data_IF_217201303548
#
_entry.id   IF_217201303548
#
_cell.length_a   1.000
_cell.length_b   1.000
_cell.length_c   1.000
_cell.angle_alpha   90.00
_cell.angle_beta   90.00
_cell.angle_gamma   90.00
#
_symmetry.space_group_name_H-M   'P 1'
#
loop_
_entity.id
_entity.type
_entity.pdbx_description
1 polymer ?
#
# COMPACT_ATOMS: atom_id res chain seq x y z
N UNK A 1 -29.43 5.35 -1.17
CA UNK A 1 -29.82 4.40 -2.32
C UNK A 1 -28.57 4.03 -3.33
N UNK A 2 -27.72 3.23 -2.76
CA UNK A 2 -26.30 3.22 -3.75
C UNK A 2 -26.88 1.85 -4.76
N UNK A 3 -25.83 1.24 -5.87
CA UNK A 3 -26.31 0.50 -6.76
C UNK A 3 -25.83 -0.77 -6.52
N UNK A 4 -26.48 -1.72 -6.77
CA UNK A 4 -25.87 -3.16 -7.09
C UNK A 4 -24.83 -2.85 -7.78
N UNK A 5 -23.81 -4.34 -7.23
CA UNK A 5 -22.71 -4.54 -8.22
C UNK A 5 -22.91 -4.02 -9.49
N UNK A 6 -22.30 -3.88 -10.79
CA UNK A 6 -22.40 -3.60 -12.04
C UNK A 6 -22.17 -4.69 -12.83
N UNK A 7 -22.86 -5.21 -13.63
CA UNK A 7 -22.44 -6.43 -14.77
C UNK A 7 -21.09 -6.50 -15.21
N UNK A 8 -20.23 -7.43 -14.91
CA UNK A 8 -18.61 -7.26 -15.56
C UNK A 8 -18.61 -7.49 -16.55
N UNK A 9 -18.20 -6.59 -17.71
CA UNK A 9 -17.40 -7.03 -19.34
C UNK A 9 -17.23 -8.18 -19.36
N UNK A 10 -17.22 -9.61 -19.68
CA UNK A 10 -16.34 -10.52 -19.88
C UNK A 10 -14.78 -10.48 -20.75
N UNK A 11 -14.79 -9.34 -21.16
CA UNK A 11 -13.16 -8.25 -21.68
C UNK A 11 -12.49 -8.37 -20.74
N UNK A 12 -12.75 -7.52 -19.56
CA UNK A 12 -11.68 -7.08 -18.48
C UNK A 12 -11.32 -8.20 -18.25
N UNK A 13 -9.49 -7.96 -17.68
CA UNK A 13 -8.57 -9.18 -17.40
C UNK A 13 -9.60 -9.58 -15.89
N UNK A 14 -9.92 -11.03 -15.86
CA UNK A 14 -10.63 -12.15 -14.86
C UNK A 14 -9.77 -11.35 -13.92
N UNK A 15 -10.61 -10.99 -12.87
CA UNK A 15 -10.15 -10.52 -11.09
C UNK A 15 -10.76 -11.38 -10.76
N UNK A 16 -9.51 -12.30 -10.57
CA UNK A 16 -9.81 -13.33 -9.41
C UNK A 16 -9.88 -12.87 -8.06
N UNK A 17 -11.44 -12.70 -7.58
CA UNK A 17 -10.81 -12.25 -6.22
C UNK A 17 -11.20 -13.40 -5.20
N UNK A 18 -10.17 -13.27 -4.34
CA UNK A 18 -10.24 -14.31 -3.56
C UNK A 18 -11.37 -14.54 -3.00
N UNK A 19 -12.21 -14.97 -2.96
CA UNK A 19 -13.53 -15.59 -2.20
C UNK A 19 -13.25 -16.60 -1.32
N UNK A 20 -11.87 -17.18 -1.11
CA UNK A 20 -12.16 -18.33 -0.09
C UNK A 20 -11.47 -17.93 1.36
N UNK A 21 -12.33 -17.73 1.83
CA UNK A 21 -12.41 -17.97 3.33
C UNK A 21 -11.80 -16.37 4.08
N UNK A 22 -12.10 -15.09 2.97
CA UNK A 22 -11.06 -13.97 3.58
C UNK A 22 -12.39 -13.45 5.22
N UNK A 23 -12.22 -13.50 6.13
CA UNK A 23 -13.29 -12.40 6.92
C UNK A 23 -13.45 -11.02 6.39
N UNK A 24 -14.25 -10.27 7.05
CA UNK A 24 -14.72 -9.07 6.31
C UNK A 24 -13.75 -7.79 5.93
N UNK A 25 -12.52 -8.25 6.68
CA UNK A 25 -11.63 -7.32 6.83
C UNK A 25 -10.59 -7.82 5.51
N UNK A 26 -10.39 -8.89 4.82
CA UNK A 26 -9.86 -9.40 3.97
C UNK A 26 -10.65 -8.64 2.58
N UNK A 27 -11.91 -8.67 2.70
CA UNK A 27 -12.75 -8.34 1.81
C UNK A 27 -12.79 -6.76 1.26
N UNK A 28 -12.41 -5.90 2.56
CA UNK A 28 -12.26 -4.78 2.73
C UNK A 28 -10.62 -3.62 2.10
N UNK A 29 -9.79 -4.83 2.62
CA UNK A 29 -8.50 -4.48 1.68
C UNK A 29 -8.26 -4.68 0.36
N UNK A 30 -9.04 -5.78 0.01
CA UNK A 30 -9.43 -6.08 -1.49
C UNK A 30 -10.39 -5.09 -2.42
N UNK A 31 -11.52 -4.21 -1.72
CA UNK A 31 -12.22 -3.32 -1.85
C UNK A 31 -12.26 -2.29 -2.29
N UNK A 32 -10.81 -1.79 -2.65
CA UNK A 32 -10.21 -0.30 -2.47
C UNK A 32 -11.19 0.33 -3.53
N UNK A 33 -11.23 -0.15 -4.95
CA UNK A 33 -12.20 0.06 -5.92
C UNK A 33 -13.43 0.32 -6.10
N UNK A 34 -14.39 -0.26 -5.64
CA UNK A 34 -15.65 -0.44 -5.04
C UNK A 34 -15.71 0.89 -3.57
N UNK A 35 -14.83 0.98 -2.56
CA UNK A 35 -14.92 2.18 -2.19
C UNK A 35 -14.50 3.45 -2.64
N UNK A 36 -14.04 3.90 -3.66
CA UNK A 36 -13.39 4.72 -4.40
C UNK A 36 -14.90 5.37 -4.81
N UNK A 37 -15.36 4.25 -5.75
CA UNK A 37 -16.58 4.70 -6.34
C UNK A 37 -17.49 5.20 -5.66
N UNK A 38 -17.96 5.00 -4.18
CA UNK A 38 -18.66 5.16 -3.34
C UNK A 38 -17.99 6.23 -2.78
N UNK A 39 -17.00 6.76 -2.44
CA UNK A 39 -16.26 7.65 -1.79
C UNK A 39 -16.35 9.24 -2.93
N UNK A 40 -16.52 8.75 -4.32
CA UNK A 40 -16.84 9.69 -5.46
C UNK A 40 -18.22 10.04 -5.12
N UNK A 41 -18.98 9.83 -4.80
CA UNK A 41 -20.19 10.08 -4.75
C UNK A 41 -20.67 10.92 -3.49
N UNK A 42 -20.12 10.94 -2.62
CA UNK A 42 -20.20 11.70 -1.52
C UNK A 42 -19.42 13.61 -1.46
N UNK A 43 -19.80 13.86 -0.48
CA UNK A 43 -19.75 15.24 -0.15
C UNK A 43 -18.14 15.32 -0.37
N UNK A 44 -17.50 16.10 -0.81
CA UNK A 44 -15.92 16.02 -1.04
C UNK A 44 -15.99 18.22 -0.63
N UNK A 45 -14.33 18.49 0.11
CA UNK A 45 -14.29 19.76 0.55
C UNK A 45 -13.26 19.98 -0.22
N UNK A 46 -13.12 19.49 -2.28
CA UNK A 46 -12.49 19.67 -3.21
C UNK A 46 -10.53 20.19 -2.92
N UNK A 47 -10.42 19.72 -1.26
CA UNK A 47 -8.79 19.88 -0.93
C UNK A 47 -8.20 18.37 -1.64
N UNK A 48 -7.24 18.57 -2.47
CA UNK A 48 -6.85 17.05 -3.61
C UNK A 48 -5.59 17.03 -3.14
N UNK A 49 -4.98 16.87 -2.11
CA UNK A 49 -3.76 16.49 -2.08
C UNK A 49 -3.26 15.25 -2.44
N UNK A 50 -1.84 14.90 -2.60
CA UNK A 50 -1.91 13.32 -2.90
C UNK A 50 -2.27 12.93 -1.89
N UNK A 51 -3.00 11.70 -2.05
CA UNK A 51 -3.51 10.57 -0.97
C UNK A 51 -2.91 9.17 -1.46
N UNK A 52 -3.31 8.25 -0.66
CA UNK A 52 -2.22 6.75 -0.85
C UNK A 52 -3.56 6.02 -1.45
N UNK A 53 -5.03 6.39 -1.25
CA UNK A 53 -6.22 5.76 -2.47
C UNK A 53 -6.64 4.04 -1.43
N UNK A 54 -5.44 3.33 -1.17
CA UNK A 54 -5.62 2.28 -0.06
C UNK A 54 -5.40 2.26 1.30
N UNK A 55 -6.36 3.38 2.15
CA UNK A 55 -5.87 3.24 3.56
C UNK A 55 -6.77 2.95 4.11
N UNK A 56 -5.99 1.37 4.91
CA UNK A 56 -5.74 0.41 5.72
C UNK A 56 -5.13 0.08 7.00
N UNK A 57 -5.38 -0.42 7.99
CA UNK A 57 -4.39 -0.70 9.58
C UNK A 57 -3.13 -1.55 8.89
N UNK A 58 -3.88 -2.41 8.28
CA UNK A 58 -2.90 -3.64 7.41
C UNK A 58 -2.17 -2.75 6.68
N UNK A 59 -2.16 -1.82 5.84
CA UNK A 59 -1.30 -1.00 5.30
C UNK A 59 0.01 -0.50 5.94
N UNK A 60 -0.06 -0.11 7.37
CA UNK A 60 1.21 0.13 8.01
C UNK A 60 1.61 -1.30 8.66
N UNK A 61 3.22 -1.17 8.50
CA UNK A 61 4.30 -1.66 8.84
C UNK A 61 5.59 -1.22 9.52
N UNK A 62 5.91 -2.09 9.89
CA UNK A 62 7.49 -1.39 10.94
C UNK A 62 8.60 -2.03 9.75
N UNK A 63 9.19 -1.06 9.70
CA UNK A 63 10.33 -1.17 8.07
C UNK A 63 11.71 -1.06 8.98
N UNK A 64 13.39 -1.42 8.57
CA UNK A 64 14.51 -1.38 8.70
C UNK A 64 14.91 -0.10 8.02
N UNK A 65 15.26 1.04 8.40
CA UNK A 65 15.45 2.45 7.26
C UNK A 65 17.03 1.41 6.85
N UNK A 66 17.55 2.76 5.42
CA UNK A 66 18.69 1.85 5.55
C UNK A 66 19.88 2.22 6.32
N UNK A 67 19.58 3.18 7.24
CA UNK A 67 20.19 2.91 8.49
C UNK A 67 20.54 2.57 9.50
N UNK A 68 19.59 1.63 9.01
CA UNK A 68 19.05 0.20 10.26
C UNK A 68 18.22 0.21 11.74
N UNK A 69 17.05 1.74 11.55
CA UNK A 69 16.67 2.41 12.49
C UNK A 69 14.96 1.90 12.29
N UNK A 70 14.45 1.32 12.71
CA UNK A 70 13.23 0.88 13.28
C UNK A 70 11.79 1.63 12.82
N UNK A 71 11.36 2.11 11.64
CA UNK A 71 10.45 2.83 11.30
C UNK A 71 9.10 2.45 11.26
N UNK A 72 7.92 3.16 11.13
CA UNK A 72 6.57 2.38 11.17
C UNK A 72 6.02 3.59 9.79
N UNK A 73 5.76 2.82 8.79
CA UNK A 73 5.72 3.47 7.20
C UNK A 73 4.29 2.60 6.65
N UNK A 74 3.68 3.18 5.80
CA UNK A 74 2.81 2.86 4.63
C UNK A 74 3.54 1.73 3.86
N UNK A 75 3.24 1.07 3.62
CA UNK A 75 3.88 -0.51 2.01
C UNK A 75 3.45 -0.19 1.21
N UNK A 76 2.49 0.34 0.52
CA UNK A 76 1.38 -0.12 -0.68
C UNK A 76 1.35 1.80 -1.21
N UNK A 77 1.79 1.87 -2.01
CA UNK A 77 1.81 3.26 -2.88
C UNK A 77 0.97 3.15 -4.32
N UNK A 78 0.55 2.02 -4.78
CA UNK A 78 0.06 1.42 -5.92
C UNK A 78 -0.86 2.51 -6.36
N UNK A 79 -1.74 3.20 -5.71
CA UNK A 79 -3.04 3.63 -5.48
C UNK A 79 -2.64 5.02 -5.29
N UNK A 80 -1.55 5.44 -4.98
CA UNK A 80 -1.17 6.83 -4.85
C UNK A 80 -1.32 8.04 -5.96
N UNK A 81 -1.82 8.64 -5.75
CA UNK A 81 -2.65 9.75 -6.62
C UNK A 81 -3.44 11.15 -5.83
N UNK A 82 -3.29 12.39 -6.54
CA UNK A 82 -4.09 13.09 -6.17
C UNK A 82 -5.76 12.83 -6.11
N UNK A 83 -6.01 13.16 -4.98
CA UNK A 83 -7.84 13.04 -4.13
C UNK A 83 -8.18 13.84 -3.29
N UNK A 84 -9.60 13.67 -2.46
CA UNK A 84 -9.82 14.43 -2.07
C UNK A 84 -9.52 13.84 -0.78
N UNK A 85 -8.65 14.51 -0.21
CA UNK A 85 -7.78 14.11 1.56
C UNK A 85 -8.85 12.74 2.57
N UNK A 86 -10.22 13.38 2.62
CA UNK A 86 -11.49 12.43 3.31
C UNK A 86 -11.38 10.81 3.24
N UNK A 87 -11.01 10.84 1.76
CA UNK A 87 -10.82 9.31 1.07
C UNK A 87 -10.43 8.08 2.16
N UNK A 88 -8.80 9.04 1.99
CA UNK A 88 -8.11 8.03 3.16
C UNK A 88 -8.26 8.07 4.48
N UNK A 89 -8.97 9.28 4.69
CA UNK A 89 -9.34 8.99 6.36
C UNK A 89 -10.59 8.11 6.27
N UNK A 90 -11.60 8.15 6.00
CA UNK A 90 -12.60 7.70 5.64
C UNK A 90 -12.32 6.06 5.46
N UNK A 91 -11.96 5.78 4.42
CA UNK A 91 -11.23 3.95 4.25
C UNK A 91 -10.27 3.86 5.41
N UNK A 92 -9.50 4.37 6.34
CA UNK A 92 -9.03 3.77 7.15
C UNK A 92 -9.68 3.49 8.50
N UNK A 93 -10.61 4.50 8.97
CA UNK A 93 -11.80 4.97 9.85
C UNK A 93 -12.49 3.38 9.87
N UNK A 94 -13.02 3.07 8.51
CA UNK A 94 -13.66 1.94 8.45
C UNK A 94 -12.83 0.79 8.63
N UNK A 95 -11.60 0.60 8.09
CA UNK A 95 -10.61 -0.31 8.54
C UNK A 95 -10.69 -0.78 9.80
N UNK A 96 -10.24 -0.06 10.73
CA UNK A 96 -10.27 0.09 12.24
C UNK A 96 -11.83 -0.54 12.87
N UNK A 97 -12.53 -0.03 12.43
CA UNK A 97 -14.08 -0.89 12.74
C UNK A 97 -14.03 -2.19 12.45
N UNK A 98 -13.74 -2.60 11.08
CA UNK A 98 -14.28 -4.05 10.43
C UNK A 98 -12.91 -4.92 11.23
N UNK A 99 -11.93 -4.11 11.41
CA UNK A 99 -10.91 -4.90 12.42
C UNK A 99 -11.13 -5.34 13.29
N UNK A 100 -11.81 -4.19 14.06
CA UNK A 100 -12.47 -4.69 15.41
C UNK A 100 -12.91 -5.25 15.85
N UNK A 101 -14.34 -5.42 14.52
CA UNK A 101 -15.53 -6.76 14.91
C UNK A 101 -15.04 -7.81 14.79
N UNK A 102 -14.31 -7.99 13.33
CA UNK A 102 -13.44 -9.19 13.55
C UNK A 102 -12.70 -9.67 14.20
N UNK A 103 -12.07 -9.24 15.34
CA UNK A 103 -11.08 -9.49 16.73
C UNK A 103 -11.81 -9.38 17.75
N UNK A 104 -13.31 -9.49 17.45
CA UNK A 104 -14.32 -9.40 18.77
C UNK A 104 -14.83 -8.55 19.60
N UNK A 105 -14.22 -7.07 19.20
CA UNK A 105 -14.27 -6.06 19.95
C UNK A 105 -16.05 -5.40 19.80
N UNK A 106 -16.26 -4.74 21.38
CA UNK A 106 -17.60 -4.59 20.85
C UNK A 106 -17.81 -2.57 20.57
N UNK A 107 -18.98 -2.53 19.59
CA UNK A 107 -18.97 -1.54 19.06
C UNK A 107 -18.54 -0.40 19.87
N UNK A 108 -18.84 -0.10 21.31
CA UNK A 108 -17.85 1.46 21.79
C UNK A 108 -17.14 0.88 21.86
N UNK A 109 -15.85 -0.02 21.98
CA UNK A 109 -14.59 -0.25 21.92
C UNK A 109 -13.83 0.43 19.94
N UNK A 110 -14.55 -0.20 19.58
CA UNK A 110 -14.69 0.51 17.98
C UNK A 110 -14.79 1.98 17.64
N UNK A 111 -16.05 2.20 18.80
CA UNK A 111 -16.09 3.56 17.93
C UNK A 111 -14.78 4.48 18.86
N UNK A 112 -14.43 3.98 20.08
CA UNK A 112 -13.36 4.37 20.92
C UNK A 112 -12.39 4.49 20.01
N UNK A 113 -12.00 3.36 19.22
CA UNK A 113 -10.74 3.28 18.48
C UNK A 113 -10.42 4.32 17.24
N UNK A 114 -11.88 4.58 16.29
CA UNK A 114 -12.16 5.00 15.91
C UNK A 114 -11.96 6.82 15.80
N UNK A 115 -12.12 6.86 17.08
CA UNK A 115 -11.55 8.67 17.54
C UNK A 115 -10.82 8.96 18.11
N UNK A 116 -9.95 8.01 18.29
CA UNK A 116 -8.89 8.35 18.50
C UNK A 116 -7.53 8.10 17.60
N UNK A 117 -7.94 7.36 16.62
CA UNK A 117 -7.45 7.50 15.35
C UNK A 117 -7.57 8.66 14.47
N UNK A 118 -9.01 9.02 14.56
CA UNK A 118 -9.14 10.69 13.79
C UNK A 118 -8.36 11.41 14.95
N UNK A 119 -8.71 12.14 15.64
CA UNK A 119 -7.88 12.83 16.73
C UNK A 119 -6.71 12.47 16.53
N UNK A 120 -5.51 11.40 16.44
CA UNK A 120 -4.13 11.72 16.20
C UNK A 120 -3.87 11.86 14.92
N UNK A 121 -4.87 11.50 14.44
CA UNK A 121 -4.67 12.46 12.69
C UNK A 121 -4.90 14.10 12.91
N UNK A 122 -5.55 14.55 13.38
CA UNK A 122 -5.87 15.84 13.44
C UNK A 122 -4.91 16.61 14.05
N UNK A 123 -4.48 15.72 15.40
CA UNK A 123 -3.32 16.70 15.78
C UNK A 123 -2.06 16.65 15.38
N UNK A 124 -1.69 15.56 14.71
CA UNK A 124 -0.73 15.28 14.20
C UNK A 124 -0.55 16.83 13.00
N UNK A 125 -2.08 16.64 12.61
CA UNK A 125 -1.70 17.91 11.27
C UNK A 125 -1.69 18.96 11.72
N UNK A 126 -2.03 19.39 13.17
CA UNK A 126 -2.19 21.21 13.33
C UNK A 126 -0.35 21.04 13.39
N UNK A 127 -0.08 19.94 14.26
CA UNK A 127 1.12 20.19 15.05
C UNK A 127 2.51 19.95 14.32
N UNK A 128 2.17 19.41 12.59
CA UNK A 128 2.84 20.13 11.40
C UNK A 128 2.61 20.90 10.96
N UNK A 129 1.23 21.32 10.56
CA UNK A 129 1.45 22.62 10.06
C UNK A 129 1.69 24.10 11.09
N UNK A 130 1.95 23.77 12.28
CA UNK A 130 2.16 24.92 13.24
C UNK A 130 3.98 24.75 12.82
N UNK A 131 4.44 24.15 12.51
CA UNK A 131 6.10 23.86 11.53
C UNK A 131 6.83 24.65 10.79
N UNK A 132 7.67 25.08 10.07
CA UNK A 132 8.02 25.57 8.86
C UNK A 132 8.27 24.92 8.16
N UNK A 133 8.23 25.26 7.10
CA UNK A 133 7.72 24.35 5.68
C UNK A 133 8.92 23.49 5.31
N UNK A 134 10.26 23.65 5.53
CA UNK A 134 11.29 23.13 5.63
C UNK A 134 11.54 21.59 6.50
N UNK A 135 11.28 22.17 7.80
CA UNK A 135 11.31 21.53 8.81
C UNK A 135 10.55 20.52 8.97
N UNK A 136 9.29 20.08 8.30
CA UNK A 136 7.93 19.69 8.46
C UNK A 136 8.44 18.57 7.32
N UNK A 137 9.45 18.92 6.17
CA UNK A 137 9.62 18.06 5.31
C UNK A 137 10.97 17.19 5.95
N UNK A 138 11.37 17.45 6.58
CA UNK A 138 12.87 16.99 7.58
C UNK A 138 12.10 15.78 8.77
N UNK A 139 11.03 16.16 9.68
CA UNK A 139 10.61 15.55 10.47
C UNK A 139 11.18 13.75 10.26
N UNK A 140 10.93 13.25 11.61
CA UNK A 140 11.47 11.82 11.86
C UNK A 140 10.65 11.61 13.39
N UNK A 141 9.55 10.44 12.94
CA UNK A 141 9.79 9.98 14.97
C UNK A 141 11.02 9.03 14.96
N UNK A 142 12.03 9.22 16.02
CA UNK A 142 12.80 8.19 16.30
C UNK A 142 11.95 6.98 17.00
N UNK A 143 12.98 6.10 17.44
CA UNK A 143 12.49 4.72 18.17
C UNK A 143 12.22 5.12 19.50
N UNK A 144 12.92 6.45 19.92
CA UNK A 144 12.20 6.85 21.70
C UNK A 144 11.10 7.38 21.37
N UNK A 145 10.74 8.31 20.73
CA UNK A 145 9.51 8.62 20.45
C UNK A 145 8.14 7.73 20.29
N UNK A 146 8.50 6.44 19.49
CA UNK A 146 8.26 5.64 19.26
C UNK A 146 7.52 4.52 20.46
N UNK A 147 8.58 4.72 21.45
CA UNK A 147 8.83 3.65 22.75
C UNK A 147 7.65 4.55 23.65
N UNK A 148 7.57 5.88 23.51
CA UNK A 148 7.16 7.02 24.60
C UNK A 148 5.43 6.74 24.26
N UNK A 149 5.31 6.80 23.08
CA UNK A 149 4.35 6.07 22.54
C UNK A 149 3.09 5.01 22.88
N UNK A 150 4.11 4.10 23.05
CA UNK A 150 3.80 2.91 23.93
C UNK A 150 3.35 2.89 25.20
N UNK A 151 1.85 3.35 25.55
CA UNK A 151 1.84 3.51 26.92
C UNK A 151 1.46 2.28 27.61
N UNK A 152 0.89 1.28 26.80
CA UNK A 152 0.60 0.02 27.53
C UNK A 152 2.07 -0.85 27.32
N UNK A 153 2.27 -2.05 28.34
CA UNK A 153 3.40 -2.99 27.95
C UNK A 153 2.77 -3.93 27.60
N UNK A 154 1.46 -4.30 27.12
CA UNK A 154 1.00 -5.49 25.45
C UNK A 154 1.50 -4.39 23.86
N UNK A 155 1.72 -3.37 23.93
CA UNK A 155 1.77 -2.38 22.64
C UNK A 155 3.07 -2.66 22.80
N UNK A 156 4.21 -2.47 23.45
CA UNK A 156 5.41 -2.01 23.38
C UNK A 156 6.13 -3.58 23.15
N UNK A 157 5.48 -5.00 23.49
CA UNK A 157 5.76 -6.20 23.24
C UNK A 157 5.41 -6.46 22.36
N UNK A 158 4.23 -5.52 21.79
CA UNK A 158 4.01 -6.17 20.16
C UNK A 158 4.69 -5.20 19.14
N UNK A 159 5.58 -3.90 19.71
CA UNK A 159 6.36 -3.02 18.33
C UNK A 159 7.50 -4.12 18.62
N UNK A 160 8.03 -4.39 19.51
CA UNK A 160 9.02 -4.92 19.58
C UNK A 160 9.31 -6.31 19.34
N UNK A 161 7.81 -7.31 19.48
CA UNK A 161 8.00 -8.21 18.45
C UNK A 161 8.10 -7.90 16.71
N UNK A 162 7.03 -7.09 15.98
CA UNK A 162 7.52 -6.68 14.92
C UNK A 162 8.83 -5.90 14.49
N UNK A 163 9.60 -5.55 15.29
CA UNK A 163 10.85 -4.83 15.59
C UNK A 163 11.61 -6.05 14.39
N UNK A 164 11.57 -7.07 15.53
CA UNK A 164 12.34 -8.08 15.56
C UNK A 164 12.32 -9.26 14.08
N UNK A 165 10.88 -9.15 13.80
CA UNK A 165 10.39 -9.15 12.39
C UNK A 165 11.03 -8.72 11.33
N UNK A 166 10.98 -7.34 11.69
CA UNK A 166 11.12 -6.34 10.21
C UNK A 166 13.00 -6.73 10.10
N UNK A 167 14.10 -6.39 10.99
CA UNK A 167 15.13 -7.17 11.40
C UNK A 167 15.54 -8.45 10.42
N UNK A 168 14.40 -9.55 10.60
CA UNK A 168 14.96 -10.41 10.19
C UNK A 168 13.91 -10.53 8.22
N UNK A 169 13.45 -9.68 8.00
CA UNK A 169 12.75 -9.57 6.92
C UNK A 169 13.70 -8.60 5.82
N UNK A 170 14.68 -8.22 6.07
CA UNK A 170 15.56 -7.16 5.18
C UNK A 170 16.55 -8.44 3.81
N UNK A 171 16.27 -8.02 3.04
CA UNK A 171 16.60 -8.59 1.62
C UNK A 171 17.79 -9.38 2.08
N UNK A 172 18.68 -9.14 2.60
CA UNK A 172 20.38 -9.37 2.63
C UNK A 172 20.72 -10.93 3.18
N UNK A 173 19.69 -11.25 3.71
CA UNK A 173 19.03 -13.47 4.61
C UNK A 173 18.76 -13.92 3.65
N UNK A 174 17.97 -13.26 2.41
CA UNK A 174 17.70 -14.45 1.33
C UNK A 174 18.56 -14.75 -0.02
N UNK A 175 19.46 -13.82 -0.25
CA UNK A 175 20.39 -13.76 -1.06
C UNK A 175 20.87 -14.77 -1.61
N UNK A 176 21.39 -16.16 -0.67
CA UNK A 176 21.88 -17.55 -1.17
C UNK A 176 20.90 -18.81 -1.11
N UNK A 177 19.34 -18.31 -0.44
CA UNK A 177 18.92 -19.46 -0.60
C UNK A 177 17.72 -19.43 -1.83
N UNK A 178 17.58 -18.23 -2.41
CA UNK A 178 17.20 -18.18 -4.14
C UNK A 178 17.91 -18.17 -5.49
N UNK A 179 19.04 -18.51 -5.53
CA UNK A 179 19.92 -18.75 -6.48
C UNK A 179 20.86 -20.03 -6.26
N UNK A 180 20.48 -21.02 -7.41
CA UNK A 180 21.51 -22.48 -7.86
C UNK A 180 22.45 -21.85 -8.49
N UNK A 181 23.68 -22.46 -8.09
CA UNK A 181 24.92 -22.37 -8.85
C UNK A 181 25.26 -23.92 -9.19
N UNK A 182 24.74 -23.20 -10.89
CA UNK A 182 24.91 -24.25 -11.97
C UNK A 182 26.75 -24.12 -12.24
N UNK A 183 27.57 -23.68 -11.69
CA UNK A 183 28.81 -23.67 -12.40
C UNK A 183 29.21 -22.64 -12.65
N UNK A 184 29.26 -21.89 -14.33
CA UNK A 184 29.32 -20.72 -14.78
C UNK A 184 28.08 -20.36 -14.86
N UNK A 185 26.59 -20.57 -14.72
CA UNK A 185 25.81 -19.93 -14.55
C UNK A 185 24.45 -19.93 -13.63
N UNK A 186 24.57 -18.80 -12.92
CA UNK A 186 24.04 -18.58 -11.45
C UNK A 186 22.79 -18.32 -12.02
N UNK A 187 21.52 -19.24 -11.64
CA UNK A 187 20.01 -18.96 -12.17
C UNK A 187 19.42 -18.77 -10.51
N UNK A 188 18.30 -17.98 -10.64
CA UNK A 188 17.37 -18.15 -9.52
C UNK A 188 16.62 -19.64 -9.45
N UNK A 189 16.33 -19.83 -8.21
CA UNK A 189 15.65 -21.12 -7.85
C UNK A 189 13.99 -21.17 -8.21
N UNK A 190 13.87 -22.12 -9.27
CA UNK A 190 12.38 -22.28 -9.69
C UNK A 190 11.46 -22.74 -8.44
N UNK A 191 10.44 -22.02 -7.80
CA UNK A 191 9.27 -22.36 -7.20
C UNK A 191 8.05 -22.52 -7.61
N UNK A 192 7.76 -23.22 -8.71
CA UNK A 192 6.39 -23.47 -9.10
C UNK A 192 5.65 -23.35 -8.11
N UNK A 193 4.33 -23.14 -7.94
CA UNK A 193 4.17 -22.36 -8.85
C UNK A 193 4.19 -19.88 -8.73
N UNK A 194 4.67 -20.08 -7.32
CA UNK A 194 5.69 -18.87 -7.12
C UNK A 194 7.04 -18.14 -7.96
N UNK A 195 7.54 -19.18 -8.27
CA UNK A 195 8.54 -18.27 -8.85
C UNK A 195 8.83 -19.49 -10.10
N UNK A 196 8.45 -18.77 -11.43
CA UNK A 196 8.71 -19.67 -12.90
C UNK A 196 9.62 -19.14 -13.99
N UNK A 197 9.82 -19.91 -14.81
CA UNK A 197 10.53 -19.20 -15.81
C UNK A 197 10.26 -18.81 -17.03
N UNK A 198 10.77 -18.12 -17.66
CA UNK A 198 10.53 -17.03 -18.38
C UNK A 198 10.88 -17.63 -20.01
N UNK A 199 10.06 -17.86 -21.05
CA UNK A 199 10.70 -17.80 -22.30
C UNK A 199 11.59 -17.06 -22.44
N UNK A 200 12.55 -17.16 -23.69
CA UNK A 200 13.47 -16.17 -24.19
C UNK A 200 13.01 -14.73 -24.62
N UNK A 201 12.16 -14.76 -25.41
CA UNK A 201 11.19 -13.55 -25.79
C UNK A 201 10.56 -12.44 -24.93
N UNK A 202 10.41 -13.78 -23.39
CA UNK A 202 10.13 -12.41 -22.47
C UNK A 202 11.43 -11.78 -21.63
N UNK A 203 12.18 -12.39 -21.54
CA UNK A 203 13.48 -12.06 -20.96
C UNK A 203 14.24 -11.20 -21.58
N UNK A 204 14.49 -11.47 -23.27
CA UNK A 204 14.80 -10.42 -23.71
C UNK A 204 14.03 -8.95 -23.77
N UNK A 205 12.77 -8.98 -23.50
CA UNK A 205 12.07 -7.74 -23.72
C UNK A 205 11.85 -6.80 -22.11
N UNK A 206 12.22 -7.55 -21.39
CA UNK A 206 12.89 -7.60 -19.89
C UNK A 206 14.32 -7.10 -19.43
N UNK A 207 15.07 -7.35 -20.20
CA UNK A 207 16.30 -6.44 -20.55
C UNK A 207 16.51 -5.71 -21.45
N UNK A 208 15.72 -5.21 -22.24
CA UNK A 208 15.45 -4.05 -22.97
C UNK A 208 15.11 -3.17 -22.33
N UNK A 209 13.85 -3.53 -21.56
CA UNK A 209 13.19 -2.58 -20.58
C UNK A 209 13.33 -1.93 -18.95
N UNK A 210 14.56 -3.13 -18.82
CA UNK A 210 15.39 -2.39 -17.87
C UNK A 210 16.76 -1.40 -18.32
N UNK A 211 17.21 -1.88 -19.30
CA UNK A 211 18.88 -0.87 -19.97
C UNK A 211 17.17 0.29 -20.20
N UNK A 212 16.39 0.61 -20.71
CA UNK A 212 15.58 1.40 -20.58
C UNK A 212 15.53 2.56 -19.59
N UNK A 213 15.48 1.59 -18.53
CA UNK A 213 14.86 2.14 -17.21
C UNK A 213 16.00 2.62 -16.38
N UNK A 214 17.27 2.30 -16.74
CA UNK A 214 18.85 2.67 -16.29
C UNK A 214 18.54 4.11 -16.38
N UNK A 215 18.55 3.86 -17.72
CA UNK A 215 18.35 6.05 -18.06
C UNK A 215 17.48 6.76 -17.44
N UNK A 216 16.24 6.10 -16.41
CA UNK A 216 15.50 7.15 -15.87
C UNK A 216 15.83 6.89 -14.63
N UNK A 217 16.57 6.77 -14.06
CA UNK A 217 17.33 6.56 -12.56
C UNK A 217 18.04 7.77 -12.55
N UNK A 218 18.33 8.23 -11.06
CA UNK A 218 18.69 10.09 -10.55
C UNK A 218 20.26 9.06 -10.71
N UNK A 219 21.15 10.61 -11.66
CA UNK A 219 22.62 9.65 -11.64
C UNK A 219 23.80 9.18 -11.33
N UNK A 220 23.20 9.01 -10.00
CA UNK A 220 24.10 8.61 -8.73
C UNK A 220 23.70 6.83 -8.51
N UNK A 221 21.98 7.39 -8.65
CA UNK A 221 22.44 5.70 -8.94
C UNK A 221 22.24 4.66 -9.76
N UNK A 222 22.11 5.53 -11.37
CA UNK A 222 22.29 5.04 -12.34
C UNK A 222 23.93 4.43 -12.91
N UNK A 223 24.55 5.36 -11.98
CA UNK A 223 26.55 4.94 -11.93
C UNK A 223 26.13 3.48 -11.27
N UNK A 224 26.00 3.35 -10.05
CA UNK A 224 26.20 2.38 -8.82
C UNK A 224 25.29 1.11 -10.04
N UNK A 225 23.86 1.21 -10.44
CA UNK A 225 23.47 0.07 -10.88
C UNK A 225 23.73 0.15 -12.64
N UNK A 226 23.96 0.66 -12.77
CA UNK A 226 24.63 0.68 -14.52
C UNK A 226 25.90 -0.34 -14.60
N UNK A 227 26.72 -0.50 -13.96
CA UNK A 227 28.28 -1.68 -13.03
C UNK A 227 27.31 -2.99 -13.13
N UNK A 228 26.09 -3.02 -12.98
CA UNK A 228 25.54 -4.42 -12.45
C UNK A 228 25.40 -5.43 -14.27
N UNK A 229 25.66 -6.22 -13.92
CA UNK A 229 25.16 -7.51 -15.24
C UNK A 229 24.29 -8.04 -14.91
N UNK A 230 22.92 -7.90 -15.56
CA UNK A 230 21.78 -9.05 -15.31
C UNK A 230 21.94 -10.41 -15.75
N UNK A 231 21.97 -11.50 -14.90
CA UNK A 231 22.17 -12.77 -14.95
C UNK A 231 21.27 -13.55 -15.39
N UNK A 232 19.95 -13.57 -14.45
CA UNK A 232 18.86 -14.23 -14.90
C UNK A 232 17.85 -13.66 -14.34
N UNK A 233 16.07 -13.49 -14.57
CA UNK A 233 15.06 -13.27 -14.47
C UNK A 233 13.85 -14.04 -14.70
N UNK A 234 13.61 -14.05 -13.06
CA UNK A 234 11.77 -15.17 -13.35
C UNK A 234 10.68 -14.21 -12.70
N UNK A 235 9.73 -14.78 -13.57
CA UNK A 235 8.29 -14.39 -13.09
C UNK A 235 8.50 -14.71 -11.63
N UNK A 236 7.59 -13.98 -10.46
CA UNK A 236 7.35 -14.31 -9.52
C UNK A 236 6.15 -13.53 -8.99
N UNK A 237 4.92 -14.57 -8.40
CA UNK A 237 3.94 -14.52 -8.36
C UNK A 237 3.65 -13.99 -6.59
N UNK A 238 3.84 -13.18 -5.90
CA UNK A 238 4.03 -12.64 -4.57
C UNK A 238 2.82 -11.98 -4.04
N UNK A 239 1.74 -13.03 -3.44
CA UNK A 239 0.42 -12.45 -3.02
C UNK A 239 -0.68 -12.71 -3.92
N UNK A 240 -2.06 -12.75 -3.36
CA UNK A 240 -2.98 -13.10 -4.25
C UNK A 240 -4.05 -11.68 -5.02
N UNK A 241 -3.89 -10.69 -4.39
CA UNK A 241 -3.74 -9.50 -5.13
C UNK A 241 -3.16 -9.62 -6.74
N UNK A 242 -1.84 -10.52 -6.58
CA UNK A 242 -0.87 -10.09 -8.00
C UNK A 242 -1.28 -11.50 -8.79
N UNK A 243 -2.18 -11.74 -9.01
CA UNK A 243 -2.45 -13.33 -9.67
C UNK A 243 -2.93 -12.65 -11.11
N UNK A 244 -2.18 -12.55 -12.04
CA UNK A 244 -2.90 -11.93 -13.39
C UNK A 244 -2.03 -10.88 -13.59
N UNK A 245 -0.91 -10.55 -12.79
CA UNK A 245 -0.08 -9.16 -13.06
C UNK A 245 0.92 -9.02 -13.26
N UNK A 246 1.73 -8.37 -14.06
CA UNK A 246 3.65 -9.17 -13.93
C UNK A 246 4.19 -9.02 -13.61
N UNK A 247 4.93 -9.70 -12.66
CA UNK A 247 5.62 -9.28 -11.82
C UNK A 247 7.16 -10.14 -11.98
N UNK A 248 8.12 -9.98 -11.84
CA UNK A 248 9.31 -10.39 -12.01
C UNK A 248 10.37 -9.96 -11.13
N UNK A 249 11.37 -10.70 -10.83
CA UNK A 249 12.75 -11.00 -9.92
C UNK A 249 13.80 -11.14 -11.34
N UNK A 250 14.33 -9.85 -11.01
CA UNK A 250 15.74 -9.96 -11.88
C UNK A 250 17.14 -10.26 -10.94
N UNK A 251 18.07 -10.92 -11.18
CA UNK A 251 19.33 -11.27 -10.29
C UNK A 251 20.21 -10.48 -11.31
N UNK A 252 21.03 -9.78 -10.52
CA UNK A 252 22.37 -8.75 -11.10
C UNK A 252 23.32 -8.81 -10.29
N UNK A 253 24.76 -9.00 -11.00
CA UNK A 253 25.49 -9.66 -10.71
C UNK A 253 26.90 -8.35 -10.68
N UNK A 254 27.66 -7.99 -9.69
CA UNK A 254 28.30 -6.67 -9.65
C UNK A 254 29.96 -7.38 -10.06
N UNK A 255 30.52 -6.47 -9.43
CA UNK A 255 32.09 -7.18 -9.44
C UNK A 255 32.92 -8.51 -9.59
N UNK A 256 31.81 -8.81 -8.18
CA UNK A 256 31.98 -10.02 -7.82
C UNK A 256 30.79 -11.39 -7.72
N UNK A 257 31.53 -12.35 -7.70
CA UNK A 257 30.12 -13.30 -7.66
C UNK A 257 29.08 -13.30 -6.01
N UNK A 258 29.94 -12.63 -5.34
CA UNK A 258 29.12 -12.33 -3.97
C UNK A 258 28.41 -10.72 -3.70
N UNK A 259 28.59 -9.92 -5.00
CA UNK A 259 28.40 -8.29 -4.81
C UNK A 259 27.20 -8.81 -5.96
N UNK A 260 25.84 -9.16 -5.29
CA UNK A 260 24.81 -9.32 -5.90
C UNK A 260 23.47 -8.33 -5.58
N UNK A 261 23.02 -7.64 -6.54
CA UNK A 261 21.15 -6.94 -6.02
C UNK A 261 20.11 -7.92 -7.16
N UNK A 262 18.91 -7.35 -6.33
CA UNK A 262 17.88 -8.37 -7.15
C UNK A 262 16.92 -7.00 -7.09
N UNK A 263 16.68 -6.99 -8.27
CA UNK A 263 15.31 -6.30 -8.92
C UNK A 263 13.93 -6.48 -8.96
N UNK A 264 12.73 -6.22 -8.13
CA UNK A 264 11.56 -6.08 -8.03
C UNK A 264 10.73 -5.92 -9.14
N UNK A 265 10.21 -5.83 -10.39
CA UNK A 265 9.63 -5.33 -11.12
C UNK A 265 8.36 -5.83 -11.01
N UNK A 266 7.60 -5.13 -11.04
CA UNK A 266 6.13 -4.95 -11.05
C UNK A 266 5.08 -3.85 -11.86
N UNK A 267 4.33 -4.46 -12.64
CA UNK A 267 3.66 -3.57 -13.53
C UNK A 267 2.57 -2.86 -12.39
N UNK A 268 2.79 -1.67 -12.17
CA UNK A 268 1.63 -0.68 -11.61
C UNK A 268 0.24 -0.39 -12.93
N UNK A 269 -0.59 -0.78 -12.34
CA UNK A 269 -2.26 -0.32 -12.81
C UNK A 269 -2.37 1.28 -12.50
N UNK A 270 -3.53 1.56 -13.45
CA UNK A 270 -3.81 2.64 -13.26
C UNK A 270 -4.53 2.69 -11.64
N UNK A 271 -4.77 3.74 -11.22
CA UNK A 271 -5.16 3.77 -9.71
C UNK A 271 -6.32 3.60 -9.66
N UNK A 272 -7.05 3.08 -8.82
CA UNK A 272 -8.79 3.12 -8.68
C UNK A 272 -9.03 4.42 -8.47
N UNK A 273 -8.30 5.74 -7.91
CA UNK A 273 -8.85 6.79 -7.30
C UNK A 273 -9.09 7.20 -8.77
N UNK A 274 -7.98 7.26 -9.94
CA UNK A 274 -7.75 7.88 -11.00
C UNK A 274 -9.16 8.39 -11.77
N UNK A 275 -9.57 7.09 -12.20
CA UNK A 275 -10.97 7.45 -13.20
C UNK A 275 -12.00 8.61 -12.45
N UNK A 276 -11.91 8.78 -10.95
CA UNK A 276 -12.77 9.82 -10.25
C UNK A 276 -12.24 11.13 -10.32
N UNK A 277 -10.93 11.40 -10.14
CA UNK A 277 -10.32 12.78 -10.49
C UNK A 277 -10.25 13.05 -11.64
N UNK A 278 -9.64 12.21 -13.16
CA UNK A 278 -9.90 12.73 -14.30
C UNK A 278 -10.15 12.09 -15.25
N UNK A 279 -11.19 11.27 -14.87
CA UNK A 279 -11.85 10.60 -15.66
C UNK A 279 -11.04 9.68 -16.78
N UNK A 280 -11.22 9.09 -17.67
CA UNK A 280 -10.80 7.82 -18.69
C UNK A 280 -9.00 8.22 -18.73
N UNK A 281 -8.74 9.46 -18.71
CA UNK A 281 -7.79 9.71 -19.92
C UNK A 281 -6.35 9.94 -18.61
N UNK A 282 -5.01 9.06 -18.38
CA UNK A 282 -4.35 9.00 -17.62
C UNK A 282 -3.65 10.09 -17.48
N UNK A 283 -3.00 11.26 -16.63
CA UNK A 283 -2.27 11.99 -16.62
C UNK A 283 -0.53 11.65 -17.18
N UNK A 284 -0.74 10.46 -16.53
CA UNK A 284 0.31 10.47 -16.52
C UNK A 284 0.87 8.87 -17.67
N UNK A 285 1.64 9.17 -18.97
CA UNK A 285 2.09 8.15 -19.71
C UNK A 285 2.48 6.49 -19.61
N UNK A 286 3.36 6.73 -17.96
CA UNK A 286 3.30 5.44 -17.81
C UNK A 286 3.12 5.06 -15.93
N UNK A 287 1.97 4.30 -15.52
CA UNK A 287 1.53 4.04 -14.29
C UNK A 287 2.67 4.33 -13.20
N UNK A 288 3.84 3.75 -13.60
CA UNK A 288 5.26 3.23 -12.94
C UNK A 288 5.62 4.55 -12.51
N UNK A 289 5.79 5.80 -13.14
CA UNK A 289 6.41 6.88 -13.48
C UNK A 289 5.25 7.49 -11.90
N UNK A 290 4.10 7.44 -12.07
CA UNK A 290 3.22 8.07 -11.25
C UNK A 290 3.75 7.29 -9.55
N UNK A 291 3.70 6.22 -9.96
CA UNK A 291 4.22 6.04 -8.58
C UNK A 291 5.25 6.19 -7.66
N UNK A 292 6.07 6.28 -8.82
CA UNK A 292 7.15 6.99 -7.82
C UNK A 292 7.51 8.57 -7.82
N UNK A 293 6.92 8.89 -8.79
CA UNK A 293 6.45 10.84 -8.28
C UNK A 293 5.97 10.54 -6.88
N UNK A 294 4.95 10.18 -6.84
CA UNK A 294 4.10 10.20 -5.90
C UNK A 294 4.73 9.68 -4.54
N UNK A 295 5.07 8.52 -4.36
CA UNK A 295 5.78 7.54 -3.19
C UNK A 295 6.35 8.65 -2.52
N UNK A 296 7.64 9.37 -2.52
CA UNK A 296 8.06 10.17 -1.36
C UNK A 296 7.16 11.48 -0.97
N UNK A 297 5.86 11.39 -1.78
CA UNK A 297 5.15 13.03 -0.75
C UNK A 297 4.02 12.02 0.24
N UNK A 298 3.97 10.88 0.08
CA UNK A 298 3.09 9.82 1.03
C UNK A 298 4.36 9.08 2.00
N UNK A 299 5.65 8.99 1.76
CA UNK A 299 6.80 8.05 2.71
C UNK A 299 7.92 9.18 3.14
N UNK A 300 8.29 9.69 3.67
CA UNK A 300 9.25 9.83 4.08
C UNK A 300 9.38 9.96 5.73
N UNK A 301 8.85 9.15 6.43
CA UNK A 301 9.45 8.34 8.11
C UNK A 301 8.86 9.36 9.05
N UNK A 302 7.67 8.86 9.17
CA UNK A 302 7.00 8.90 10.73
C UNK A 302 6.32 9.72 11.45
N UNK A 303 5.02 9.57 11.93
CA UNK A 303 3.84 10.34 12.28
C UNK A 303 2.53 9.58 11.82
N UNK A 304 1.20 9.20 12.39
CA UNK A 304 -0.12 8.88 11.87
C UNK A 304 0.31 9.65 10.13
N UNK A 305 0.74 8.34 9.22
CA UNK A 305 1.42 8.84 8.21
C UNK A 305 0.79 9.55 7.05
N UNK A 306 -0.67 9.43 6.94
CA UNK A 306 -1.81 10.22 6.43
C UNK A 306 -1.64 11.81 6.14
N UNK A 307 -1.43 11.88 7.92
CA UNK A 307 -1.94 13.83 8.18
C UNK A 307 -0.02 14.04 7.68
N UNK A 308 0.90 13.28 7.79
CA UNK A 308 2.23 14.03 7.15
C UNK A 308 1.80 14.13 5.90
N UNK A 309 1.86 13.04 4.79
CA UNK A 309 1.77 13.07 3.58
C UNK A 309 0.62 14.42 3.26
N UNK A 310 -0.25 14.95 3.60
CA UNK A 310 -1.35 15.48 3.70
C UNK A 310 -0.87 17.11 3.91
N UNK A 311 0.00 17.43 4.96
CA UNK A 311 0.59 18.01 5.18
C UNK A 311 1.98 18.76 4.57
N UNK A 312 2.63 17.68 4.12
CA UNK A 312 3.74 18.01 2.81
C UNK A 312 3.23 18.72 1.37
N UNK A 313 1.61 17.88 0.97
CA UNK A 313 1.33 18.88 -0.02
C UNK A 313 0.81 19.75 -0.25
N UNK A 314 0.69 20.43 -1.39
CA UNK A 314 -0.50 21.48 -0.83
C UNK A 314 -2.27 21.37 -0.45
N UNK A 315 -2.51 21.57 -0.08
CA UNK A 315 -3.55 21.75 1.32
C UNK A 315 -3.36 21.35 2.39
N UNK A 316 -2.57 21.26 3.32
CA UNK A 316 -2.48 21.43 4.53
C UNK A 316 -3.30 22.16 5.28
N UNK A 317 -3.16 23.58 5.03
CA UNK A 317 -3.38 24.78 5.36
C UNK A 317 -5.02 24.60 5.36
N UNK A 318 -5.73 24.37 4.31
CA UNK A 318 -6.90 24.32 3.57
C UNK A 318 -7.57 22.87 5.00
N UNK A 319 -7.01 22.01 4.78
CA UNK A 319 -7.28 20.59 5.95
C UNK A 319 -7.47 21.21 7.14
N UNK A 320 -6.26 21.48 7.96
CA UNK A 320 -6.47 22.50 8.67
C UNK A 320 -7.60 23.25 9.41
N UNK A 321 -7.83 24.46 8.56
CA UNK A 321 -8.30 25.15 8.70
C UNK A 321 -10.14 24.57 8.56
N UNK A 322 -10.52 23.20 7.67
CA UNK A 322 -11.48 22.88 7.55
C UNK A 322 -11.91 21.63 9.08
N UNK A 323 -10.91 20.71 9.21
CA UNK A 323 -11.05 19.78 10.26
C UNK A 323 -11.07 20.94 11.82
N UNK A 324 -10.75 22.28 11.79
CA UNK A 324 -10.63 22.74 12.90
C UNK A 324 -10.19 22.03 14.26
N UNK A 325 -10.42 22.22 15.69
CA UNK A 325 -9.91 21.85 16.52
C UNK A 325 -10.71 20.61 17.47
N UNK A 326 -12.01 21.01 17.11
CA UNK A 326 -13.02 20.26 17.29
C UNK A 326 -13.27 18.76 17.66
N UNK A 327 -14.06 17.84 17.91
CA UNK A 327 -14.07 16.24 18.03
C UNK A 327 -14.97 15.97 16.78
N UNK A 328 -15.52 17.16 16.09
CA UNK A 328 -17.05 16.99 15.05
C UNK A 328 -16.70 15.98 14.20
N UNK A 329 -15.26 16.40 13.51
CA UNK A 329 -15.31 15.39 12.15
C UNK A 329 -14.35 13.98 12.68
N UNK A 330 -14.27 13.92 13.98
CA UNK A 330 -13.85 12.28 14.17
C UNK A 330 -15.30 11.50 15.09
N UNK A 331 -16.41 12.61 15.16
CA UNK A 331 -17.75 11.95 15.38
C UNK A 331 -18.26 11.73 14.59
N UNK A 332 -18.15 12.52 13.23
CA UNK A 332 -18.76 12.17 12.01
C UNK A 332 -18.04 11.09 11.17
N UNK A 333 -16.79 10.73 11.80
CA UNK A 333 -16.28 9.28 10.96
C UNK A 333 -16.40 8.07 11.83
N UNK A 334 -16.70 8.39 12.82
CA UNK A 334 -16.96 7.25 13.57
C UNK A 334 -18.23 6.39 13.11
N UNK A 335 -19.47 7.98 12.78
CA UNK A 335 -20.69 7.23 12.38
C UNK A 335 -20.15 6.91 10.61
N UNK A 336 -19.60 7.44 10.14
CA UNK A 336 -19.21 6.99 8.40
C UNK A 336 -18.67 5.21 8.92
N UNK A 337 -17.54 4.99 9.84
CA UNK A 337 -16.84 4.00 10.00
C UNK A 337 -17.69 2.51 10.63
N UNK A 338 -18.81 2.91 10.99
CA UNK A 338 -19.78 1.98 11.37
C UNK A 338 -20.80 1.79 10.26
N UNK A 339 -21.25 2.92 9.88
CA UNK A 339 -22.45 2.88 8.43
C UNK A 339 -21.24 1.45 7.26
N UNK A 340 -20.52 2.16 6.84
CA UNK A 340 -18.87 1.76 6.01
C UNK A 340 -19.08 0.13 6.60
N UNK A 341 -18.96 -0.04 7.65
CA UNK A 341 -18.71 -1.40 8.34
C UNK A 341 -19.75 -2.26 8.02
N UNK A 342 -21.09 -2.10 8.14
CA UNK A 342 -22.22 -2.67 8.61
C UNK A 342 -22.09 -3.20 6.66
N UNK A 343 -22.17 -2.22 5.69
CA UNK A 343 -21.62 -2.29 4.43
C UNK A 343 -21.17 -3.33 3.74
N UNK A 344 -19.44 -3.03 4.07
CA UNK A 344 -18.52 -3.95 4.15
C UNK A 344 -19.01 -5.33 4.48
N UNK A 345 -19.41 -5.96 5.35
CA UNK A 345 -20.00 -6.84 5.88
C UNK A 345 -21.11 -7.62 4.68
N UNK A 346 -21.96 -6.91 4.85
CA UNK A 346 -23.25 -7.06 3.52
C UNK A 346 -22.67 -7.09 2.27
N UNK A 347 -21.79 -6.78 1.67
CA UNK A 347 -21.11 -6.41 0.22
C UNK A 347 -19.88 -8.19 0.45
N UNK A 348 -19.72 -8.51 1.44
CA UNK A 348 -18.57 -9.80 1.96
C UNK A 348 -19.88 -10.98 2.01
N UNK A 349 -20.79 -10.78 2.46
CA UNK A 349 -21.92 -11.94 2.60
C UNK A 349 -22.55 -12.00 0.80
N UNK A 350 -22.88 -10.79 0.21
CA UNK A 350 -23.23 -10.84 -1.02
C UNK A 350 -22.22 -11.65 -2.21
N UNK A 351 -20.94 -10.66 -1.66
CA UNK A 351 -19.82 -12.19 -2.47
C UNK A 351 -19.97 -12.93 -2.38
N UNK A 352 -19.81 -13.57 -1.27
CA UNK A 352 -19.64 -14.97 -0.35
C UNK A 352 -20.93 -16.00 -1.60
N UNK A 353 -22.20 -15.23 -1.09
CA UNK A 353 -23.76 -16.00 -1.53
C UNK A 353 -22.88 -15.98 -3.31
N UNK A 354 -22.64 -15.08 -3.83
CA UNK A 354 -22.43 -14.88 -5.54
C UNK A 354 -21.39 -15.88 -5.71
N UNK A 355 -19.96 -15.94 -5.26
CA UNK A 355 -19.32 -17.36 -5.31
C UNK A 355 -19.74 -18.73 -5.47
N UNK A 356 -20.50 -18.72 -4.37
CA UNK A 356 -21.21 -20.43 -3.95
C UNK A 356 -22.07 -20.52 -4.54
N UNK A 357 -23.00 -19.48 -5.50
CA UNK A 357 -24.24 -20.12 -6.96
C UNK A 357 -23.28 -19.79 -8.23
N UNK A 358 -21.63 -19.82 -7.90
CA UNK A 358 -21.35 -19.73 -9.76
C UNK A 358 -21.35 -18.86 -10.42
N UNK A 359 -22.14 -17.85 -9.55
CA UNK A 359 -22.24 -16.15 -10.39
C UNK A 359 -20.80 -15.65 -10.52
N UNK A 360 -19.69 -15.66 -10.12
CA UNK A 360 -18.60 -15.37 -9.97
C UNK A 360 -17.27 -16.36 -10.01
N UNK A 361 -16.62 -16.36 -10.82
CA UNK A 361 -15.51 -17.34 -10.94
C UNK A 361 -14.75 -16.63 -9.59
N UNK A 362 -14.28 -18.02 -8.56
CA UNK A 362 -13.76 -17.96 -6.92
C UNK A 362 -12.79 -19.15 -7.42
N UNK A 363 -11.51 -18.61 -7.17
CA UNK A 363 -10.29 -19.53 -6.66
C UNK A 363 -10.50 -19.73 -5.19
N UNK A 364 -10.26 -20.82 -4.80
CA UNK A 364 -9.53 -21.50 -3.01
C UNK A 364 -8.66 -22.13 -2.79
N UNK A 365 -8.32 -21.16 -1.82
CA UNK A 365 -6.81 -21.49 -0.79
C UNK A 365 -5.41 -21.35 -1.43
N UNK A 366 -5.33 -20.36 -2.02
CA UNK A 366 -3.89 -20.09 -2.44
C UNK A 366 -2.89 -19.28 -1.33
#
# INVERSE_FOLDING_TARGET
MVQSLPDADPSEGHVVLDVADGAPYGFLRGAAGIMAADLARLPATGITPVIGGDAHVGNFGFYASPEQQLVLDINDFDEAHPGSWEWDLRRLSASVWVSGRENGADEDACEEAVAACCAAYRDELWELFEQPLLDRSFRRLDRKQLHDLAQTKSLRKQIKKASTRARSRTSDRALPRFTEDRGADRRIVEEPPLITRLNDEQQERLAEGLDRYLLTLAPHWRRVVGGYTLIDVAHNVVGVGSVGLRAYVALLEGSSPDDVIFLQLKQARRSVVAPFVHGESPRHDHQGERVVEYQPALQTVRGPVRAKGHARTSGASMIVGYIGRSDKVDAALCRFARDDADQTERDHEALVKAAAAGRIDAEYGI
#
